data_IF_899146300896
#
_entry.id   IF_899146300896
#
_cell.length_a   1.000
_cell.length_b   1.000
_cell.length_c   1.000
_cell.angle_alpha   90.00
_cell.angle_beta   90.00
_cell.angle_gamma   90.00
#
_symmetry.space_group_name_H-M   'P 1'
#
loop_
_entity.id
_entity.type
_entity.pdbx_description
1 polymer ?
#
# COMPACT_ATOMS: atom_id res chain seq x y z
N UNK A 1 26.59 8.52 0.21
CA UNK A 1 25.79 7.85 -0.73
C UNK A 1 25.54 6.72 0.06
N UNK A 2 24.36 5.87 0.57
CA UNK A 2 24.29 4.84 1.39
C UNK A 2 24.04 4.39 0.44
N UNK A 3 24.92 3.04 0.18
CA UNK A 3 25.11 1.54 -1.01
C UNK A 3 23.84 0.61 0.00
N UNK A 4 22.62 0.29 -0.36
CA UNK A 4 21.49 -0.46 -0.05
C UNK A 4 22.50 -1.66 -0.20
N UNK A 5 22.93 -2.24 -1.21
CA UNK A 5 23.86 -3.10 -1.07
C UNK A 5 24.90 -3.99 -0.50
N UNK A 6 25.50 -3.08 0.16
CA UNK A 6 26.64 -3.45 1.41
C UNK A 6 25.48 -4.28 2.58
N UNK A 7 24.95 -3.29 2.98
CA UNK A 7 24.14 -3.54 4.14
C UNK A 7 22.74 -5.10 3.82
N UNK A 8 23.02 -6.00 3.69
CA UNK A 8 22.20 -7.44 3.35
C UNK A 8 21.44 -7.18 5.16
N UNK A 9 20.12 -7.11 4.59
CA UNK A 9 19.28 -6.95 6.09
C UNK A 9 19.74 -9.17 6.65
N UNK A 10 19.67 -8.62 7.84
CA UNK A 10 20.42 -10.13 8.27
C UNK A 10 19.53 -11.36 8.21
N UNK A 11 18.43 -11.03 7.88
CA UNK A 11 17.12 -12.02 7.50
C UNK A 11 16.57 -11.68 5.78
N UNK A 12 15.87 -12.58 5.30
CA UNK A 12 15.49 -12.38 3.95
C UNK A 12 13.83 -11.55 4.41
N UNK A 13 13.47 -11.61 5.63
CA UNK A 13 12.35 -10.70 6.08
C UNK A 13 12.35 -9.59 6.69
N UNK A 14 13.58 -9.19 7.18
CA UNK A 14 13.94 -8.25 7.96
C UNK A 14 13.88 -8.40 9.57
N UNK A 15 13.69 -7.58 10.37
CA UNK A 15 12.98 -7.98 12.27
C UNK A 15 12.06 -9.14 11.91
N UNK A 16 11.20 -9.53 11.29
CA UNK A 16 10.34 -10.42 11.83
C UNK A 16 8.44 -10.04 12.15
N UNK A 17 8.47 -8.85 12.56
CA UNK A 17 7.72 -7.55 13.29
C UNK A 17 6.12 -8.20 12.53
N UNK A 18 5.94 -8.35 10.90
CA UNK A 18 5.38 -8.44 10.15
C UNK A 18 4.59 -10.01 10.06
N UNK A 19 5.28 -10.92 9.94
CA UNK A 19 4.81 -12.24 10.17
C UNK A 19 4.04 -12.66 11.23
N UNK A 20 4.56 -12.01 12.50
CA UNK A 20 4.35 -13.19 13.89
C UNK A 20 2.22 -12.30 13.77
N UNK A 21 2.43 -10.84 13.23
CA UNK A 21 0.69 -10.46 12.69
C UNK A 21 0.03 -10.75 12.07
N UNK A 22 0.46 -10.92 11.28
CA UNK A 22 0.13 -11.40 9.50
C UNK A 22 -0.60 -13.17 9.83
N UNK A 23 0.43 -13.94 10.58
CA UNK A 23 -0.19 -15.30 10.64
C UNK A 23 -1.94 -15.23 11.07
N UNK A 24 -1.84 -14.48 12.05
CA UNK A 24 -3.39 -14.84 12.43
C UNK A 24 -4.43 -14.05 12.53
N UNK A 25 -4.13 -12.82 11.10
CA UNK A 25 -5.19 -12.24 10.62
C UNK A 25 -5.18 -12.62 9.17
N UNK A 26 -4.62 -13.22 8.21
CA UNK A 26 -4.96 -13.32 6.88
C UNK A 26 -5.85 -14.10 6.70
N UNK A 27 -6.27 -15.33 7.22
CA UNK A 27 -7.32 -16.11 7.37
C UNK A 27 -8.66 -15.76 7.71
N UNK A 28 -8.78 -14.57 8.67
CA UNK A 28 -9.76 -14.13 8.72
C UNK A 28 -10.10 -12.81 7.66
N UNK A 29 -9.16 -12.52 7.22
CA UNK A 29 -9.00 -11.37 5.44
C UNK A 29 -9.61 -11.93 4.38
N UNK A 30 -8.60 -12.68 4.20
CA UNK A 30 -9.36 -13.95 3.10
C UNK A 30 -10.52 -14.42 3.09
N UNK A 31 -11.06 -14.80 4.05
CA UNK A 31 -12.31 -15.45 4.23
C UNK A 31 -13.48 -14.32 3.90
N UNK A 32 -13.15 -12.87 4.18
CA UNK A 32 -14.39 -11.88 4.16
C UNK A 32 -13.69 -11.34 2.29
N UNK A 33 -12.93 -11.81 1.58
CA UNK A 33 -12.68 -11.06 0.93
C UNK A 33 -12.52 -12.28 -0.39
N UNK A 34 -12.63 -12.96 0.06
CA UNK A 34 -13.33 -14.57 -0.83
C UNK A 34 -14.72 -14.18 -1.22
N UNK A 35 -15.40 -13.82 -0.12
CA UNK A 35 -16.91 -13.80 -0.01
C UNK A 35 -17.63 -12.66 -1.28
N UNK A 36 -16.87 -11.87 -1.75
CA UNK A 36 -16.83 -10.53 -2.58
C UNK A 36 -16.25 -10.93 -3.97
N UNK A 37 -15.27 -11.76 -3.91
CA UNK A 37 -15.00 -12.21 -5.07
C UNK A 37 -15.53 -14.15 -5.46
N UNK A 38 -16.59 -14.66 -4.70
CA UNK A 38 -17.07 -15.50 -5.40
C UNK A 38 -17.61 -15.77 -6.22
N UNK A 39 -17.98 -14.83 -7.25
CA UNK A 39 -19.11 -15.35 -8.48
C UNK A 39 -17.91 -15.40 -9.80
N UNK A 40 -16.66 -14.44 -9.29
CA UNK A 40 -16.22 -14.52 -10.78
C UNK A 40 -14.57 -15.40 -10.51
N UNK A 41 -14.64 -15.97 -9.38
CA UNK A 41 -13.72 -17.40 -9.08
C UNK A 41 -14.33 -18.75 -9.12
N UNK A 42 -16.18 -18.63 -9.27
CA UNK A 42 -16.76 -19.95 -9.84
C UNK A 42 -17.07 -19.90 -11.93
N UNK A 43 -16.95 -18.27 -12.04
CA UNK A 43 -16.98 -18.95 -13.26
C UNK A 43 -15.65 -18.75 -14.26
N UNK A 44 -15.10 -18.77 -13.71
CA UNK A 44 -13.49 -19.28 -14.21
C UNK A 44 -12.12 -20.03 -13.30
N UNK A 45 -12.63 -21.57 -13.31
CA UNK A 45 -11.52 -22.24 -12.40
C UNK A 45 -10.20 -22.23 -12.77
N UNK A 46 -9.32 -21.87 -12.64
CA UNK A 46 -7.69 -21.36 -12.82
C UNK A 46 -7.16 -19.96 -12.75
N UNK A 47 -8.15 -19.27 -12.94
CA UNK A 47 -7.71 -17.50 -13.35
C UNK A 47 -7.09 -17.27 -12.00
N UNK A 48 -6.95 -18.10 -10.74
CA UNK A 48 -6.65 -17.49 -9.63
C UNK A 48 -5.01 -17.72 -9.75
N UNK A 49 -4.38 -18.77 -10.16
CA UNK A 49 -3.10 -19.48 -10.29
C UNK A 49 -2.04 -18.21 -11.28
N UNK A 50 -2.79 -18.38 -12.34
CA UNK A 50 -1.86 -17.41 -13.22
C UNK A 50 -2.42 -15.96 -13.31
N UNK A 51 -3.17 -15.18 -11.94
CA UNK A 51 -3.17 -13.93 -12.05
C UNK A 51 -2.52 -13.61 -10.44
N UNK A 52 -2.61 -14.46 -9.67
CA UNK A 52 -1.68 -14.55 -8.28
C UNK A 52 -0.32 -13.52 -8.50
N UNK A 53 0.30 -13.64 -9.09
CA UNK A 53 1.69 -12.85 -8.83
C UNK A 53 1.19 -11.17 -9.51
N UNK A 54 0.68 -11.40 -10.21
CA UNK A 54 -0.21 -9.84 -11.22
C UNK A 54 -1.12 -9.05 -9.95
N UNK A 55 -1.87 -9.63 -9.20
CA UNK A 55 -2.85 -9.21 -8.40
C UNK A 55 -1.98 -9.12 -6.83
N UNK A 56 -1.02 -9.96 -6.30
CA UNK A 56 -0.17 -9.06 -5.66
C UNK A 56 0.53 -8.12 -6.10
N UNK A 57 1.08 -7.87 -6.86
CA UNK A 57 1.66 -7.02 -7.04
C UNK A 57 0.71 -5.50 -7.35
N UNK A 58 -0.10 -5.68 -8.20
CA UNK A 58 -1.29 -4.71 -8.34
C UNK A 58 -1.45 -4.40 -7.01
N UNK A 59 -1.83 -5.14 -6.06
CA UNK A 59 -2.37 -4.54 -5.05
C UNK A 59 -1.32 -4.20 -4.14
N UNK A 60 -0.26 -4.50 -3.52
CA UNK A 60 0.64 -3.63 -3.17
C UNK A 60 1.04 -2.04 -3.71
N UNK A 61 1.06 -2.39 -4.94
CA UNK A 61 0.74 -0.61 -6.17
C UNK A 61 -0.51 -0.25 -5.54
N UNK A 62 -1.96 -0.70 -4.84
CA UNK A 62 -2.78 0.08 -4.71
C UNK A 62 -3.09 0.85 -3.12
N UNK A 63 -2.38 -0.38 -2.52
CA UNK A 63 -2.16 -0.12 -0.60
C UNK A 63 -0.85 0.95 -0.85
N UNK A 64 0.02 1.18 -1.45
CA UNK A 64 1.10 2.39 -1.49
C UNK A 64 0.56 3.67 -2.05
N UNK A 65 -0.41 3.27 -3.31
CA UNK A 65 -0.70 4.47 -3.94
C UNK A 65 -2.22 4.90 -2.78
N UNK A 66 -2.66 4.07 -1.71
CA UNK A 66 -3.76 4.80 -1.09
C UNK A 66 -2.85 5.03 0.24
N UNK A 67 -1.53 4.83 0.97
CA UNK A 67 -1.12 5.52 1.98
C UNK A 67 -0.09 6.96 1.49
N UNK A 68 0.43 7.17 0.19
CA UNK A 68 0.81 8.26 -0.12
C UNK A 68 -0.10 9.17 -0.15
N UNK A 69 -1.67 8.76 -1.12
CA UNK A 69 -2.94 9.88 -0.99
C UNK A 69 -2.28 10.30 0.36
N UNK A 70 -2.66 9.54 1.05
CA UNK A 70 -3.44 10.11 2.80
C UNK A 70 -1.99 10.88 2.94
N UNK A 71 -1.31 10.87 2.76
CA UNK A 71 0.30 10.97 3.31
C UNK A 71 0.63 12.66 2.75
N UNK A 72 0.70 12.34 1.07
CA UNK A 72 0.40 13.95 0.74
C UNK A 72 -0.45 14.76 0.44
N UNK A 73 -1.68 14.74 1.36
CA UNK A 73 -2.91 15.44 0.80
C UNK A 73 -3.47 15.01 -0.49
N UNK A 74 -4.06 13.98 -0.84
CA UNK A 74 -4.55 13.72 -2.43
C UNK A 74 -4.43 14.00 -3.29
N UNK A 75 -4.96 14.53 -4.46
CA UNK A 75 -4.85 14.55 -5.72
C UNK A 75 -3.66 15.72 -5.97
N UNK A 76 -4.11 16.56 -5.34
CA UNK A 76 -2.64 18.16 -5.61
C UNK A 76 -1.35 17.59 -5.05
N UNK A 77 -1.12 17.30 -3.85
CA UNK A 77 -0.53 16.55 -3.05
C UNK A 77 0.56 15.51 -4.09
N UNK A 78 -0.09 14.45 -4.50
CA UNK A 78 0.38 13.43 -5.59
C UNK A 78 0.88 14.51 -6.83
N UNK A 79 0.25 15.05 -6.90
CA UNK A 79 1.06 15.89 -8.30
C UNK A 79 2.54 16.88 -7.65
N UNK A 80 1.92 17.77 -6.81
CA UNK A 80 3.18 18.49 -5.87
C UNK A 80 4.58 17.69 -5.82
N UNK A 81 3.97 16.84 -4.68
CA UNK A 81 5.43 16.30 -4.32
C UNK A 81 5.90 14.91 -5.01
N UNK A 82 5.20 14.45 -5.47
CA UNK A 82 5.46 12.85 -6.46
C UNK A 82 5.70 13.38 -7.90
N UNK A 83 5.36 14.60 -8.70
CA UNK A 83 5.55 14.85 -9.75
C UNK A 83 4.44 14.10 -10.63
N UNK A 84 3.16 13.67 -9.79
CA UNK A 84 2.66 12.37 -11.10
C UNK A 84 1.44 13.50 -11.77
N UNK A 85 1.43 13.25 -13.16
CA UNK A 85 0.56 13.67 -14.02
C UNK A 85 -0.88 13.55 -13.61
N UNK A 86 -1.96 13.84 -14.35
CA UNK A 86 -3.16 13.82 -13.96
C UNK A 86 -3.84 12.32 -14.56
N UNK A 87 -3.85 11.89 -15.60
CA UNK A 87 -3.87 10.92 -16.22
C UNK A 87 -3.41 10.09 -15.74
N UNK A 88 -1.80 9.76 -14.75
CA UNK A 88 -1.79 8.59 -14.07
C UNK A 88 -3.10 8.46 -12.65
N UNK A 89 -3.09 9.32 -11.88
CA UNK A 89 -3.45 9.55 -11.26
C UNK A 89 -5.60 9.44 -11.34
N UNK A 90 -5.64 9.72 -12.29
CA UNK A 90 -7.02 9.29 -12.97
C UNK A 90 -7.26 7.82 -13.15
N UNK A 91 -6.03 7.08 -13.87
CA UNK A 91 -5.79 5.82 -13.66
C UNK A 91 -5.46 5.20 -12.51
N UNK A 92 -4.64 5.29 -11.75
CA UNK A 92 -5.10 4.54 -10.26
C UNK A 92 -6.41 5.02 -9.28
N UNK A 93 -6.76 5.67 -9.49
CA UNK A 93 -8.08 6.13 -8.46
C UNK A 93 -9.03 4.98 -9.48
N UNK A 94 -9.41 5.15 -10.84
CA UNK A 94 -10.12 4.56 -11.55
C UNK A 94 -9.38 2.25 -11.07
N UNK A 95 -8.04 2.32 -10.87
CA UNK A 95 -7.93 1.08 -10.46
C UNK A 95 -8.19 0.95 -8.95
N UNK A 96 -7.78 1.95 -7.84
CA UNK A 96 -8.43 1.51 -6.95
C UNK A 96 -9.92 1.61 -6.45
N UNK A 97 -10.79 2.45 -6.81
CA UNK A 97 -12.10 1.97 -6.98
C UNK A 97 -12.65 0.73 -7.43
N UNK A 98 -11.95 0.38 -8.43
CA UNK A 98 -12.11 -1.05 -9.33
C UNK A 98 -12.33 -2.13 -8.29
N UNK A 99 -10.85 -2.06 -7.15
CA UNK A 99 -11.04 -3.29 -6.11
C UNK A 99 -11.30 -2.98 -4.89
N UNK A 100 -11.69 -1.54 -4.93
CA UNK A 100 -12.25 -1.51 -3.29
C UNK A 100 -13.47 -1.17 -3.20
N UNK A 101 -13.93 -0.34 -4.24
CA UNK A 101 -15.45 -0.19 -4.23
C UNK A 101 -15.56 1.59 -4.26
N UNK A 102 -14.82 2.29 -3.59
CA UNK A 102 -15.43 3.68 -3.13
C UNK A 102 -13.68 3.88 -3.65
N UNK A 103 -13.71 5.89 -3.32
CA UNK A 103 -12.56 6.02 -3.60
C UNK A 103 -11.35 5.99 -2.84
N UNK A 104 -10.27 6.76 -3.04
CA UNK A 104 -8.93 6.31 -1.92
C UNK A 104 -8.97 7.96 -1.05
N UNK A 105 -9.51 8.64 -0.72
CA UNK A 105 -9.86 9.82 0.07
C UNK A 105 -11.08 9.58 1.25
N UNK A 106 -12.02 8.69 0.76
CA UNK A 106 -12.76 8.53 1.74
C UNK A 106 -13.11 7.09 2.12
N UNK A 107 -12.05 6.40 1.34
CA UNK A 107 -11.50 4.70 1.69
C UNK A 107 -11.03 4.34 3.55
N UNK A 108 -11.43 4.34 4.00
CA UNK A 108 -10.44 3.76 5.14
C UNK A 108 -10.50 2.05 5.34
N UNK A 109 -9.04 1.56 5.48
CA UNK A 109 -8.60 0.36 5.81
C UNK A 109 -9.35 -0.37 7.19
N UNK A 110 -9.71 -0.91 7.63
CA UNK A 110 -10.43 -1.21 8.87
C UNK A 110 -8.87 -1.45 9.60
N UNK A 111 -8.74 -1.53 11.10
CA UNK A 111 -7.41 -1.62 11.30
C UNK A 111 -6.34 -1.03 11.11
N UNK A 112 -6.28 0.18 9.97
CA UNK A 112 -5.06 1.19 9.44
C UNK A 112 -5.38 2.24 9.78
N UNK A 113 -4.78 2.81 10.60
CA UNK A 113 -4.59 4.54 11.10
C UNK A 113 -3.61 5.34 10.64
N UNK A 114 -3.51 6.51 9.53
CA UNK A 114 -2.52 7.11 9.31
C UNK A 114 -2.07 8.54 9.91
N UNK A 115 -1.52 8.44 10.73
CA UNK A 115 -1.18 9.92 11.68
C UNK A 115 -0.24 10.41 10.87
N UNK A 116 -1.04 11.53 10.21
CA UNK A 116 0.04 12.29 9.35
C UNK A 116 0.89 13.28 9.63
N UNK A 117 -0.33 14.26 11.09
CA UNK A 117 1.35 15.03 11.96
C UNK A 117 2.18 14.34 12.39
N UNK A 118 2.29 13.12 12.55
CA UNK A 118 3.22 12.68 13.47
C UNK A 118 4.28 12.45 12.35
N UNK A 119 3.45 11.38 11.87
CA UNK A 119 4.29 11.23 10.06
C UNK A 119 5.48 12.58 9.97
N UNK A 120 4.60 14.02 9.62
CA UNK A 120 5.43 14.93 9.24
C UNK A 120 6.09 15.17 10.33
N UNK A 121 5.73 15.26 11.27
CA UNK A 121 6.76 16.17 12.50
C UNK A 121 8.08 15.13 12.77
N UNK A 122 8.28 13.80 12.69
CA UNK A 122 9.44 13.02 13.34
C UNK A 122 9.72 13.07 11.88
N UNK A 123 9.09 12.74 10.35
CA UNK A 123 10.46 13.21 9.05
C UNK A 123 11.10 14.39 9.16
N UNK A 124 10.26 15.67 9.80
CA UNK A 124 11.02 16.99 9.61
C UNK A 124 12.10 16.74 10.80
N UNK A 125 11.98 16.36 12.07
CA UNK A 125 13.10 16.24 13.16
C UNK A 125 14.10 15.53 12.84
N UNK A 126 14.13 14.28 11.63
CA UNK A 126 14.93 13.58 10.75
C UNK A 126 15.82 13.92 9.88
N UNK A 127 15.66 15.05 9.16
CA UNK A 127 16.23 16.16 8.13
C UNK A 127 16.89 17.15 8.84
N UNK A 128 16.26 17.50 10.13
CA UNK A 128 16.95 18.63 10.54
C UNK A 128 18.53 17.85 11.92
N UNK A 129 18.06 16.87 12.12
CA UNK A 129 19.51 15.89 12.72
C UNK A 129 20.83 15.46 11.65
N UNK A 130 19.69 14.91 10.60
CA UNK A 130 21.38 14.61 9.38
C UNK A 130 21.86 15.96 9.08
N UNK A 131 21.58 17.29 9.74
CA UNK A 131 22.50 18.41 9.23
C UNK A 131 23.19 18.56 10.39
N UNK A 132 23.46 17.72 11.38
CA UNK A 132 24.31 18.54 12.08
C UNK A 132 25.90 17.76 12.35
N UNK A 133 25.75 16.83 11.53
CA UNK A 133 27.62 16.22 10.53
C UNK A 133 28.39 16.72 9.61
#
# INVERSE_FOLDING_TARGET
>A
MADFRADRSPTPEGAGNAKSAIEHAWDAYNSANQAINKPLQAAFPGIKSLLRPWVNSTMFDLFGFWLAWRLVGGFEGMQVVLGMSRSTLYRRISQFRAAFGEHPDVYEFPGVTVDVETFVKVMAARRAGDNSD
#
